data_IF_412401986497
#
_entry.id   IF_412401986497
#
_cell.length_a   1.000
_cell.length_b   1.000
_cell.length_c   1.000
_cell.angle_alpha   90.00
_cell.angle_beta   90.00
_cell.angle_gamma   90.00
#
_symmetry.space_group_name_H-M   'P 1'
#
loop_
_entity.id
_entity.type
_entity.pdbx_description
1 polymer ?
#
# COMPACT_ATOMS: atom_id res chain seq x y z
N UNK A 1 -35.89 7.83 3.85
CA UNK A 1 -34.98 8.52 3.53
C UNK A 1 -33.67 7.88 3.63
N UNK A 2 -33.31 7.49 2.37
CA UNK A 2 -32.29 6.90 2.16
C UNK A 2 -30.95 7.31 1.71
N UNK A 3 -30.15 7.71 2.43
CA UNK A 3 -29.18 8.77 1.98
C UNK A 3 -28.29 7.86 1.30
N UNK A 4 -27.79 7.59 -0.07
CA UNK A 4 -26.73 6.95 -0.17
C UNK A 4 -25.35 7.55 -0.03
N UNK A 5 -24.58 7.22 0.75
CA UNK A 5 -23.65 8.14 0.86
C UNK A 5 -22.52 7.79 -0.13
N UNK A 6 -22.18 7.88 -1.56
CA UNK A 6 -21.53 7.84 -2.55
C UNK A 6 -19.71 8.58 -2.42
N UNK A 7 -19.17 7.49 -1.56
CA UNK A 7 -18.11 7.58 -1.40
C UNK A 7 -17.18 7.78 -2.54
N UNK A 8 -16.74 9.12 -2.96
CA UNK A 8 -16.17 9.50 -4.32
C UNK A 8 -15.22 9.08 -4.42
N UNK A 9 -14.72 7.71 -4.85
CA UNK A 9 -13.44 7.72 -5.30
C UNK A 9 -13.50 8.56 -6.84
N UNK A 10 -12.81 9.54 -6.79
CA UNK A 10 -12.37 10.71 -7.49
C UNK A 10 -11.65 9.62 -8.52
N UNK A 11 -12.21 9.36 -10.07
CA UNK A 11 -12.06 8.59 -10.76
C UNK A 11 -10.20 8.15 -11.86
N UNK A 12 -9.33 8.73 -10.87
CA UNK A 12 -7.90 8.71 -10.93
C UNK A 12 -7.85 7.31 -10.65
N UNK A 13 -7.36 6.23 -12.04
CA UNK A 13 -6.59 5.11 -11.09
C UNK A 13 -5.06 5.36 -10.49
N UNK A 14 -4.88 4.30 -9.54
CA UNK A 14 -3.83 4.80 -8.60
C UNK A 14 -2.69 4.50 -9.68
N UNK A 15 -1.59 4.79 -10.16
CA UNK A 15 -1.08 4.53 -11.57
C UNK A 15 -0.04 3.53 -11.37
N UNK A 16 -0.26 2.74 -10.46
CA UNK A 16 0.86 1.61 -9.71
C UNK A 16 0.65 0.48 -9.27
N UNK A 17 0.11 -0.70 -9.95
CA UNK A 17 0.25 -2.01 -9.40
C UNK A 17 1.48 -2.23 -8.67
N UNK A 18 1.25 -3.10 -7.73
CA UNK A 18 2.35 -3.61 -7.01
C UNK A 18 2.60 -5.07 -6.88
N UNK A 19 3.51 -5.85 -7.60
CA UNK A 19 3.56 -7.23 -7.74
C UNK A 19 4.43 -7.76 -6.69
N UNK A 20 4.08 -8.70 -5.46
CA UNK A 20 5.16 -9.28 -5.15
C UNK A 20 6.02 -10.33 -5.58
N UNK A 21 7.30 -10.43 -5.70
CA UNK A 21 7.96 -11.19 -5.67
C UNK A 21 8.01 -12.73 -5.54
N UNK A 22 7.43 -13.00 -4.21
CA UNK A 22 7.65 -14.41 -3.66
C UNK A 22 6.48 -14.85 -3.68
N UNK A 23 5.37 -14.39 -3.64
CA UNK A 23 3.60 -15.18 -3.84
C UNK A 23 3.08 -14.45 -5.39
N UNK A 24 3.36 -14.10 -5.38
CA UNK A 24 2.87 -12.99 -7.02
C UNK A 24 1.57 -12.46 -6.37
N UNK A 25 1.42 -12.27 -5.18
CA UNK A 25 0.60 -10.81 -4.63
C UNK A 25 0.46 -9.55 -5.24
N UNK A 26 -0.29 -9.51 -6.05
CA UNK A 26 -0.53 -8.19 -6.62
C UNK A 26 -1.89 -7.27 -6.01
N UNK A 27 -1.34 -5.99 -6.10
CA UNK A 27 -2.51 -5.04 -4.86
C UNK A 27 -1.59 -3.89 -5.41
N UNK A 28 -3.13 -2.59 -5.64
CA UNK A 28 -1.97 -1.38 -5.93
C UNK A 28 -1.86 -1.04 -4.44
N UNK A 29 -0.82 0.18 -4.63
CA UNK A 29 0.09 0.80 -4.26
C UNK A 29 -0.67 1.19 -2.57
N UNK A 30 -1.54 1.69 -3.03
CA UNK A 30 -2.31 1.85 -1.97
C UNK A 30 -3.70 0.83 -1.39
N UNK A 31 -3.46 -0.01 -1.86
CA UNK A 31 -4.03 -1.37 -1.83
C UNK A 31 -3.70 -1.93 -0.33
N UNK A 32 -3.74 -3.01 -0.51
CA UNK A 32 -3.73 -4.30 0.58
C UNK A 32 -2.56 -4.17 1.55
N UNK A 33 -1.49 -3.68 1.02
CA UNK A 33 0.27 -3.69 1.37
C UNK A 33 0.45 -2.95 3.17
N UNK A 34 1.00 -3.96 3.75
CA UNK A 34 0.95 -3.73 4.83
C UNK A 34 2.65 -2.79 5.23
N UNK A 35 1.97 -1.29 5.51
CA UNK A 35 2.88 -0.46 5.71
C UNK A 35 3.57 -0.52 7.04
N UNK A 36 5.10 -0.76 6.85
CA UNK A 36 5.97 -1.02 8.14
C UNK A 36 6.88 0.81 8.25
N UNK A 37 6.30 1.80 8.88
CA UNK A 37 7.61 2.25 9.00
C UNK A 37 8.76 2.17 10.05
N UNK A 38 10.00 2.60 9.20
CA UNK A 38 11.10 2.12 10.25
C UNK A 38 11.10 3.33 10.93
N UNK A 39 10.75 3.76 11.98
CA UNK A 39 10.98 4.74 13.37
C UNK A 39 12.53 4.65 13.49
N UNK A 40 13.06 5.13 12.54
CA UNK A 40 14.69 6.45 12.57
C UNK A 40 13.84 7.21 13.29
N UNK A 41 13.80 7.65 14.41
CA UNK A 41 13.72 9.01 15.03
C UNK A 41 13.87 10.44 14.29
N UNK A 42 14.14 10.41 12.56
CA UNK A 42 14.68 11.68 12.61
C UNK A 42 14.40 11.95 10.70
N UNK A 43 13.35 12.77 10.68
CA UNK A 43 13.12 13.45 8.96
C UNK A 43 14.01 12.64 8.04
N UNK A 44 13.20 11.81 7.74
CA UNK A 44 13.29 10.30 6.85
C UNK A 44 12.91 9.14 7.26
N UNK A 45 11.58 9.20 7.74
CA UNK A 45 10.86 7.89 7.87
C UNK A 45 11.14 7.07 6.68
N UNK A 46 11.67 5.63 6.58
CA UNK A 46 11.56 4.84 5.72
C UNK A 46 10.07 4.12 5.84
N UNK A 47 9.25 4.28 4.62
CA UNK A 47 8.21 3.09 4.59
C UNK A 47 8.35 1.88 4.05
N UNK A 48 8.24 0.74 4.66
CA UNK A 48 8.36 -0.27 4.06
C UNK A 48 6.96 -1.27 3.46
N UNK A 49 6.72 -1.75 2.48
CA UNK A 49 6.09 -2.05 1.89
C UNK A 49 5.70 -3.59 2.33
N UNK A 50 4.90 -4.10 2.80
CA UNK A 50 4.97 -5.93 3.43
C UNK A 50 3.96 -6.10 2.58
N UNK A 51 3.67 -7.65 2.06
CA UNK A 51 3.25 -8.54 1.38
C UNK A 51 1.82 -8.86 2.61
N UNK A 52 0.83 -8.80 2.66
CA UNK A 52 -0.10 -9.48 3.44
C UNK A 52 -0.28 -11.26 3.57
N UNK A 53 0.39 -11.61 1.96
CA UNK A 53 -0.32 -13.05 2.34
C UNK A 53 1.15 -13.76 2.55
N UNK A 54 2.51 -13.32 2.34
CA UNK A 54 3.83 -13.59 2.46
C UNK A 54 4.59 -12.86 3.32
N UNK A 55 4.42 -11.99 3.97
CA UNK A 55 4.96 -10.91 4.76
C UNK A 55 6.65 -10.57 4.10
N UNK A 56 6.88 -10.93 3.06
CA UNK A 56 8.11 -10.20 2.26
C UNK A 56 7.70 -9.15 2.04
N UNK A 57 8.67 -8.04 2.44
CA UNK A 57 9.12 -6.83 1.66
C UNK A 57 9.08 -6.66 0.24
N UNK A 58 8.61 -5.84 -0.27
CA UNK A 58 8.21 -5.80 -1.64
C UNK A 58 8.88 -4.46 -2.00
N UNK A 59 8.89 -3.41 -1.26
CA UNK A 59 9.16 -2.15 -1.68
C UNK A 59 9.49 -1.01 -0.62
N UNK A 60 10.58 -0.47 -0.15
CA UNK A 60 11.03 0.40 0.76
C UNK A 60 10.72 2.04 0.03
N UNK A 61 10.54 3.10 0.78
CA UNK A 61 10.54 4.22 0.22
C UNK A 61 10.84 5.51 1.35
N UNK A 62 11.75 6.38 0.91
CA UNK A 62 11.77 6.97 1.65
C UNK A 62 11.21 8.49 1.74
#
# INVERSE_FOLDING_TARGET
MSNEVRTGWDGRPPKTVLICPTCGHESPLSGDWRIEADAADTVGATQAYVCPACETTVTRRL
#
